data_IF_382582687879
#
_entry.id   IF_382582687879
#
_cell.length_a   1.000
_cell.length_b   1.000
_cell.length_c   1.000
_cell.angle_alpha   90.00
_cell.angle_beta   90.00
_cell.angle_gamma   90.00
#
_symmetry.space_group_name_H-M   'P 1'
#
loop_
_entity.id
_entity.type
_entity.pdbx_description
1 polymer ?
#
# COMPACT_ATOMS: atom_id res chain seq x y z
N UNK A 1 3.70 -8.49 16.87
CA UNK A 1 2.32 -8.27 16.88
C UNK A 1 2.01 -7.53 15.36
N UNK A 2 1.45 -7.64 14.80
CA UNK A 2 1.08 -7.10 13.14
C UNK A 2 1.33 -5.79 13.58
N UNK A 3 1.87 -5.07 12.28
CA UNK A 3 2.06 -3.19 12.66
C UNK A 3 0.77 -2.82 11.68
N UNK A 4 0.60 -1.83 12.29
CA UNK A 4 -0.66 -0.65 11.62
C UNK A 4 -0.19 0.32 10.07
N UNK A 5 -1.14 -0.32 9.09
CA UNK A 5 -0.99 0.11 8.37
C UNK A 5 -1.87 1.35 7.69
N UNK A 6 -0.88 2.34 7.43
CA UNK A 6 -1.60 3.52 7.43
C UNK A 6 -0.91 4.33 6.10
N UNK A 7 -1.77 4.87 4.97
CA UNK A 7 -1.66 5.23 3.44
C UNK A 7 -0.73 6.53 3.96
N UNK A 8 0.29 5.78 3.01
CA UNK A 8 1.53 7.20 2.67
C UNK A 8 2.41 7.72 1.90
N UNK A 9 2.93 8.73 1.68
CA UNK A 9 3.45 9.34 0.67
C UNK A 9 4.99 9.37 1.78
N UNK A 10 6.10 8.99 0.28
CA UNK A 10 7.83 8.97 0.72
C UNK A 10 8.12 10.61 0.29
N UNK A 11 9.00 11.11 0.94
CA UNK A 11 9.72 12.23 0.54
C UNK A 11 10.19 12.01 -0.96
N UNK A 12 10.32 13.12 -1.88
CA UNK A 12 10.98 13.09 -2.91
C UNK A 12 12.74 12.80 -2.81
N UNK A 13 13.08 13.51 -2.10
CA UNK A 13 14.56 12.89 -2.25
C UNK A 13 15.05 11.25 -1.98
N UNK A 14 13.73 10.62 -1.41
CA UNK A 14 14.33 9.01 -1.54
C UNK A 14 14.01 8.55 -2.54
N UNK A 15 13.01 9.09 -3.97
CA UNK A 15 13.22 8.11 -4.96
C UNK A 15 14.19 8.33 -5.81
N UNK A 16 14.25 7.18 -6.46
CA UNK A 16 15.58 6.94 -7.19
C UNK A 16 16.40 6.79 -6.99
N UNK A 17 17.02 6.92 -5.80
CA UNK A 17 18.12 6.58 -4.74
C UNK A 17 19.15 5.00 -5.48
N UNK A 18 20.30 5.79 -6.02
CA UNK A 18 21.15 4.77 -6.70
C UNK A 18 21.40 3.65 -5.67
N UNK A 19 21.16 2.11 -6.14
CA UNK A 19 21.45 1.20 -5.34
C UNK A 19 22.05 0.26 -6.03
N UNK A 20 23.39 -0.77 -5.58
CA UNK A 20 23.93 -1.97 -6.05
C UNK A 20 23.11 -3.09 -5.85
N UNK A 21 23.15 -3.47 -7.96
CA UNK A 21 21.59 -4.48 -8.15
C UNK A 21 21.94 -5.34 -7.34
N UNK A 22 23.14 -6.14 -7.29
CA UNK A 22 23.30 -7.26 -6.81
C UNK A 22 23.70 -7.40 -5.16
N UNK A 23 23.97 -6.10 -4.50
CA UNK A 23 24.27 -6.29 -3.66
C UNK A 23 22.73 -6.31 -2.83
N UNK A 24 21.77 -5.15 -3.17
CA UNK A 24 20.10 -5.34 -2.77
C UNK A 24 19.71 -6.75 -3.58
N UNK A 25 19.77 -7.06 -4.36
CA UNK A 25 19.29 -8.47 -5.11
C UNK A 25 19.52 -9.37 -3.32
N UNK A 26 20.77 -9.61 -2.82
CA UNK A 26 21.12 -10.27 -1.40
C UNK A 26 20.84 -9.84 -0.23
N UNK A 27 20.38 -8.47 -0.24
CA UNK A 27 19.99 -8.05 0.86
C UNK A 27 18.12 -8.38 0.94
N UNK A 28 18.18 -7.93 -0.19
CA UNK A 28 16.33 -8.35 -0.29
C UNK A 28 16.09 -10.23 0.02
N UNK A 29 16.86 -10.64 -0.54
CA UNK A 29 16.33 -12.29 -0.19
C UNK A 29 16.52 -12.51 1.39
N UNK A 30 17.64 -11.92 1.95
CA UNK A 30 17.78 -12.12 3.52
C UNK A 30 16.18 -11.59 4.04
N UNK A 31 15.82 -10.42 3.68
CA UNK A 31 14.71 -9.74 4.62
C UNK A 31 13.52 -10.78 4.59
N UNK A 32 12.80 -11.49 3.23
CA UNK A 32 11.99 -12.19 2.59
C UNK A 32 12.18 -13.38 3.54
N UNK A 33 13.33 -13.93 3.19
CA UNK A 33 14.12 -15.18 4.68
C UNK A 33 13.24 -15.33 5.97
N UNK A 34 14.63 -13.89 6.40
CA UNK A 34 13.74 -13.60 8.16
C UNK A 34 12.35 -13.37 8.14
N UNK A 35 11.62 -12.95 7.21
CA UNK A 35 10.46 -12.47 7.61
C UNK A 35 9.32 -13.52 7.40
N UNK A 36 10.18 -14.92 6.87
CA UNK A 36 9.18 -16.05 6.47
C UNK A 36 8.33 -15.49 5.41
N UNK A 37 8.41 -14.54 4.15
CA UNK A 37 7.53 -13.86 3.16
C UNK A 37 6.25 -13.58 3.77
N UNK A 38 6.54 -12.93 4.70
CA UNK A 38 5.34 -12.78 5.41
C UNK A 38 5.14 -11.50 5.68
N UNK A 39 4.24 -10.91 4.90
CA UNK A 39 3.77 -9.30 4.91
C UNK A 39 3.70 -8.72 6.69
N UNK A 40 4.47 -7.46 6.97
CA UNK A 40 4.69 -7.02 8.61
C UNK A 40 2.71 -6.33 8.84
N UNK A 41 2.49 -5.92 7.91
CA UNK A 41 1.17 -5.57 8.14
C UNK A 41 -0.21 -6.30 8.46
N UNK A 42 -0.56 -7.18 7.03
CA UNK A 42 -1.67 -8.09 6.57
C UNK A 42 -1.55 -9.37 7.13
N UNK A 43 -0.38 -9.87 7.76
CA UNK A 43 0.56 -11.81 7.86
C UNK A 43 0.20 -12.07 6.34
N UNK A 44 -0.26 -11.67 5.48
CA UNK A 44 -0.17 -12.37 4.10
C UNK A 44 1.09 -13.06 3.96
N UNK A 45 1.22 -14.59 3.76
CA UNK A 45 2.55 -14.86 3.02
C UNK A 45 1.98 -15.45 1.73
N UNK A 46 3.38 -15.40 0.82
CA UNK A 46 3.68 -16.01 -0.46
C UNK A 46 4.96 -16.26 -0.87
N UNK A 47 5.10 -17.24 -1.82
CA UNK A 47 6.34 -17.66 -2.29
C UNK A 47 6.67 -16.55 -3.40
N UNK A 48 6.38 -15.41 -3.84
CA UNK A 48 5.95 -14.79 -5.50
C UNK A 48 5.29 -13.17 -4.72
N UNK A 49 5.92 -12.35 -5.75
CA UNK A 49 5.42 -10.80 -5.56
C UNK A 49 5.21 -9.66 -4.39
N UNK A 50 6.46 -10.54 -3.61
CA UNK A 50 6.51 -10.06 -2.15
C UNK A 50 7.60 -9.32 -2.17
N UNK A 51 7.17 -7.77 -1.79
CA UNK A 51 8.34 -7.26 -1.53
C UNK A 51 8.69 -6.36 -0.59
N UNK A 52 10.32 -5.88 -0.69
CA UNK A 52 10.74 -5.26 0.57
C UNK A 52 10.83 -3.67 0.31
N UNK A 53 10.53 -2.93 1.60
CA UNK A 53 10.13 -1.84 1.69
C UNK A 53 10.84 -0.95 2.64
N UNK A 54 11.54 0.16 2.70
CA UNK A 54 12.56 1.12 3.39
C UNK A 54 11.55 1.91 4.51
N UNK A 55 11.84 1.66 5.66
CA UNK A 55 10.56 2.16 6.62
C UNK A 55 11.00 3.99 6.68
N UNK A 56 12.55 3.88 6.52
CA UNK A 56 13.42 5.30 6.80
C UNK A 56 13.92 5.62 5.16
N UNK A 57 15.25 6.05 5.69
CA UNK A 57 16.03 6.04 4.34
C UNK A 57 15.84 5.34 3.41
N UNK A 58 15.73 5.69 2.03
CA UNK A 58 16.03 4.45 0.64
C UNK A 58 17.84 4.58 0.74
N UNK A 59 18.42 4.88 0.98
CA UNK A 59 20.13 4.29 1.15
C UNK A 59 20.50 3.59 1.86
N UNK A 60 19.56 3.69 3.43
CA UNK A 60 19.61 2.54 4.27
C UNK A 60 18.92 1.00 4.33
N UNK A 61 20.50 0.21 3.83
CA UNK A 61 19.83 -0.98 3.34
C UNK A 61 20.04 -1.83 4.40
N UNK A 62 19.99 -1.56 5.92
CA UNK A 62 20.28 -2.44 7.01
C UNK A 62 18.88 -2.79 6.84
N UNK A 63 19.06 -4.51 7.52
CA UNK A 63 18.05 -5.16 7.76
C UNK A 63 16.80 -4.75 8.68
N UNK A 64 17.04 -3.96 9.37
CA UNK A 64 15.82 -3.08 10.60
C UNK A 64 15.18 -2.01 9.40
N UNK A 65 16.24 -1.24 8.73
CA UNK A 65 15.28 -0.37 8.05
C UNK A 65 14.64 -1.19 7.09
N UNK A 66 14.29 -2.49 6.97
CA UNK A 66 13.87 -3.24 6.16
C UNK A 66 12.30 -3.90 5.87
N UNK A 67 10.95 -4.03 5.48
CA UNK A 67 10.54 -4.69 5.88
C UNK A 67 9.68 -5.86 4.72
N UNK A 68 9.05 -7.14 4.92
CA UNK A 68 8.89 -7.77 4.06
C UNK A 68 7.26 -7.38 4.02
N UNK A 69 6.78 -6.91 2.73
CA UNK A 69 5.12 -6.19 3.07
C UNK A 69 4.54 -7.10 1.24
N UNK A 70 3.17 -7.49 0.91
CA UNK A 70 2.82 -7.70 0.38
C UNK A 70 2.05 -6.72 -0.91
N UNK A 71 2.04 -6.80 -2.29
CA UNK A 71 2.11 -5.91 -3.42
C UNK A 71 0.85 -4.70 -2.87
N UNK A 72 -0.64 -5.31 -2.11
CA UNK A 72 -1.37 -4.64 -1.76
C UNK A 72 -1.44 -3.42 -0.87
N UNK A 73 -0.84 -4.26 0.56
CA UNK A 73 -0.16 -3.21 1.51
C UNK A 73 0.91 -2.11 0.59
N UNK A 74 1.52 -2.36 -0.12
CA UNK A 74 3.12 -1.96 -0.39
C UNK A 74 2.27 -0.55 -1.36
N UNK A 75 0.86 -1.01 -2.04
CA UNK A 75 0.36 0.22 -2.50
C UNK A 75 0.30 1.08 -1.74
N UNK A 76 -0.72 1.03 -0.52
CA UNK A 76 -0.79 1.84 0.90
C UNK A 76 -0.04 2.66 1.05
N UNK A 77 1.10 2.21 0.93
CA UNK A 77 2.58 2.84 1.52
C UNK A 77 2.97 4.27 0.66
N UNK A 78 2.29 4.00 -0.98
CA UNK A 78 2.42 4.90 -1.66
C UNK A 78 2.10 4.98 -2.46
N UNK A 79 0.78 6.03 -1.95
CA UNK A 79 -0.38 6.31 -2.67
C UNK A 79 -0.45 7.11 -3.67
N UNK A 80 0.20 8.19 -3.73
CA UNK A 80 0.63 8.86 -4.92
C UNK A 80 1.03 8.86 -6.05
N UNK A 81 1.62 7.15 -5.98
CA UNK A 81 1.83 6.97 -7.63
C UNK A 81 0.76 5.81 -8.03
N UNK A 82 0.47 5.15 -6.78
CA UNK A 82 -0.83 4.40 -7.13
C UNK A 82 -2.45 5.33 -7.42
N UNK A 83 -2.19 6.28 -7.11
CA UNK A 83 -3.19 7.32 -7.68
C UNK A 83 -3.09 7.96 -8.91
N UNK A 84 -2.27 8.28 -9.19
CA UNK A 84 -1.36 8.26 -10.62
C UNK A 84 -1.73 7.57 -11.19
N UNK A 85 -1.64 6.02 -11.03
CA UNK A 85 -1.85 4.64 -11.83
C UNK A 85 -3.52 4.26 -11.93
N UNK A 86 -4.47 4.76 -11.26
CA UNK A 86 -5.64 4.68 -11.26
C UNK A 86 -5.85 3.12 -10.07
N UNK A 87 -4.78 2.88 -9.36
CA UNK A 87 -4.89 1.94 -8.59
C UNK A 87 -5.61 2.20 -7.12
N UNK A 88 -5.58 3.51 -6.75
CA UNK A 88 -5.72 4.12 -5.33
C UNK A 88 -6.62 5.60 -5.68
N UNK A 89 -7.86 5.40 -4.98
CA UNK A 89 -8.15 6.72 -4.48
C UNK A 89 -8.62 6.85 -3.03
N UNK A 90 -8.49 8.14 -2.22
CA UNK A 90 -8.59 8.22 -1.49
C UNK A 90 -10.48 8.59 -0.67
N UNK A 91 -10.71 8.80 0.45
CA UNK A 91 -12.50 8.86 1.01
C UNK A 91 -12.51 9.26 2.42
N UNK A 92 -13.15 9.98 2.86
CA UNK A 92 -13.87 9.98 4.12
C UNK A 92 -14.13 9.19 4.69
N UNK A 93 -13.48 8.44 5.85
CA UNK A 93 -13.64 7.42 6.56
C UNK A 93 -13.90 7.63 8.00
N UNK A 94 -14.60 6.50 8.19
CA UNK A 94 -15.81 6.55 9.54
C UNK A 94 -14.29 6.88 10.80
N UNK A 95 -14.42 7.81 11.94
CA UNK A 95 -13.13 7.33 12.71
C UNK A 95 -12.67 6.36 13.45
N UNK A 96 -13.11 4.94 13.47
CA UNK A 96 -13.07 3.78 14.16
C UNK A 96 -12.35 3.37 12.36
N UNK A 97 -11.98 3.14 11.56
CA UNK A 97 -10.79 2.66 10.57
C UNK A 97 -9.52 3.82 10.85
N UNK A 98 -8.83 2.99 11.64
CA UNK A 98 -7.86 3.64 12.19
C UNK A 98 -6.43 2.64 11.30
N UNK A 99 -6.83 1.31 10.99
CA UNK A 99 -5.72 0.44 9.65
C UNK A 99 -6.08 0.12 8.85
N UNK A 100 -5.86 0.53 7.66
CA UNK A 100 -5.73 0.28 6.03
C UNK A 100 -6.21 -1.59 6.33
N UNK A 101 -4.87 -2.62 6.83
CA UNK A 101 -5.00 -3.68 6.48
C UNK A 101 -6.84 -3.98 6.49
N UNK A 102 -7.86 -3.25 7.32
CA UNK A 102 -9.09 -3.76 7.28
C UNK A 102 -9.53 -3.72 5.47
N UNK A 103 -9.18 -2.69 5.04
CA UNK A 103 -9.67 -2.48 3.53
C UNK A 103 -8.57 -3.73 2.56
N UNK A 104 -7.72 -3.72 3.00
CA UNK A 104 -6.89 -5.43 2.27
C UNK A 104 -7.46 -6.38 2.34
N UNK A 105 -7.81 -6.72 3.36
CA UNK A 105 -8.49 -7.98 3.60
C UNK A 105 -10.19 -7.73 3.51
N UNK A 106 -11.06 -7.01 3.17
CA UNK A 106 -12.22 -7.00 2.37
C UNK A 106 -11.96 -7.00 1.26
N UNK A 107 -11.33 -5.81 0.29
CA UNK A 107 -10.50 -6.15 -0.33
C UNK A 107 -10.60 -7.64 -1.09
N UNK A 108 -9.64 -8.36 -0.52
CA UNK A 108 -9.12 -9.87 -1.00
C UNK A 108 -10.16 -10.68 -0.96
N UNK A 109 -11.06 -10.37 0.29
CA UNK A 109 -12.10 -11.43 0.41
C UNK A 109 -13.30 -11.43 -1.09
N UNK A 110 -13.43 -10.12 -1.41
CA UNK A 110 -14.54 -9.83 -2.15
C UNK A 110 -13.78 -10.36 -3.69
N UNK A 111 -12.22 -9.69 -3.99
CA UNK A 111 -11.38 -10.72 -4.91
C UNK A 111 -11.54 -12.13 -5.05
N UNK A 112 -11.42 -12.63 -4.03
CA UNK A 112 -11.54 -14.18 -3.70
C UNK A 112 -12.88 -14.82 -4.19
N UNK A 113 -14.04 -14.10 -4.12
CA UNK A 113 -15.37 -14.37 -4.04
C UNK A 113 -15.43 -14.04 -5.75
N UNK A 114 -14.93 -13.38 -6.59
CA UNK A 114 -15.06 -13.19 -8.18
C UNK A 114 -15.84 -11.69 -7.99
N UNK A 115 -15.96 -10.69 -7.36
CA UNK A 115 -17.02 -9.78 -7.28
C UNK A 115 -16.64 -9.18 -8.22
N UNK A 116 -17.17 -8.13 -9.03
CA UNK A 116 -17.31 -7.09 -9.94
C UNK A 116 -16.65 -6.06 -9.03
N UNK A 117 -15.42 -5.33 -9.81
CA UNK A 117 -14.79 -3.87 -8.77
C UNK A 117 -15.45 -2.91 -8.81
N UNK A 118 -16.91 -2.61 -9.02
CA UNK A 118 -17.43 -1.74 -9.10
C UNK A 118 -18.09 -2.17 -7.68
N UNK A 119 -18.82 -3.16 -7.66
CA UNK A 119 -19.45 -3.79 -6.44
C UNK A 119 -18.71 -4.09 -5.35
N UNK A 120 -17.09 -4.40 -5.65
CA UNK A 120 -15.91 -4.21 -4.68
C UNK A 120 -16.30 -2.66 -3.65
N UNK A 121 -15.85 -1.54 -4.95
CA UNK A 121 -15.99 -0.42 -4.45
C UNK A 121 -16.65 0.09 -3.51
N UNK A 122 -18.09 -0.20 -3.75
CA UNK A 122 -19.39 -0.20 -3.33
C UNK A 122 -19.30 -0.92 -1.88
N UNK A 123 -19.37 -2.06 -1.69
CA UNK A 123 -19.43 -2.68 -0.24
C UNK A 123 -18.40 -1.82 0.58
N UNK A 124 -16.74 -1.36 -0.19
CA UNK A 124 -15.89 -1.39 1.05
C UNK A 124 -16.56 0.48 1.18
N UNK A 125 -16.89 1.38 0.39
CA UNK A 125 -17.80 2.40 0.89
C UNK A 125 -18.90 2.76 1.70
N UNK A 126 -19.40 1.26 1.68
CA UNK A 126 -20.75 1.23 2.11
C UNK A 126 -20.25 1.14 3.93
N UNK A 127 -19.82 0.14 3.86
CA UNK A 127 -18.62 -0.28 5.38
C UNK A 127 -18.08 0.59 5.84
N UNK A 128 -17.08 1.29 5.19
CA UNK A 128 -15.81 2.32 5.74
C UNK A 128 -16.28 3.50 5.59
N UNK A 129 -16.76 4.06 4.83
CA UNK A 129 -17.17 5.95 4.31
C UNK A 129 -17.83 6.29 5.38
N UNK A 130 -17.73 7.70 5.85
CA UNK A 130 -18.49 8.29 6.44
C UNK A 130 -19.77 8.84 5.57
N UNK A 131 -20.79 8.69 6.13
CA UNK A 131 -21.99 8.81 5.38
C UNK A 131 -22.54 10.40 4.11
N UNK A 132 -21.66 11.01 4.63
CA UNK A 132 -21.52 12.50 4.30
C UNK A 132 -20.22 12.99 3.69
N UNK A 133 -19.11 11.92 3.90
CA UNK A 133 -17.48 11.87 3.82
C UNK A 133 -17.68 12.29 1.83
N UNK A 134 -16.82 12.95 1.87
CA UNK A 134 -15.67 12.63 0.37
C UNK A 134 -15.62 11.39 0.07
N UNK A 135 -15.94 11.11 -1.64
CA UNK A 135 -14.85 10.36 -1.70
C UNK A 135 -14.30 10.87 -3.49
N UNK A 136 -12.71 10.63 -3.29
CA UNK A 136 -12.17 11.21 -3.99
C UNK A 136 -12.14 10.79 -5.00
N UNK A 137 -11.36 11.15 -6.29
CA UNK A 137 -10.81 10.52 -7.50
C UNK A 137 -9.24 10.44 -7.84
N UNK A 138 -8.65 9.77 -8.01
CA UNK A 138 -7.88 9.14 -8.52
C UNK A 138 -6.70 10.42 -8.81
N UNK A 139 -7.35 11.57 -9.48
CA UNK A 139 -6.56 12.92 -9.79
C UNK A 139 -6.98 13.92 -8.04
N UNK A 140 -7.70 14.07 -7.65
CA UNK A 140 -7.49 14.57 -6.40
C UNK A 140 -7.77 13.91 -5.02
N UNK A 141 -6.60 12.44 -5.43
CA UNK A 141 -5.83 11.54 -4.47
C UNK A 141 -4.54 12.02 -4.27
N UNK A 142 -3.91 12.15 -5.65
CA UNK A 142 -2.36 12.71 -6.38
C UNK A 142 -2.43 14.05 -5.94
N UNK A 143 -3.07 14.96 -5.97
CA UNK A 143 -3.53 16.46 -5.12
C UNK A 143 -3.34 16.14 -3.39
N UNK A 144 -3.60 15.05 -2.90
CA UNK A 144 -3.74 15.45 -1.49
C UNK A 144 -2.20 14.24 -1.02
N UNK A 145 -1.40 13.71 -2.40
CA UNK A 145 -0.24 13.01 -2.18
C UNK A 145 1.00 14.34 -2.49
N UNK A 146 0.49 14.85 -2.79
CA UNK A 146 1.12 16.16 -3.15
C UNK A 146 1.11 17.47 -1.72
N UNK A 147 0.27 17.23 -1.74
CA UNK A 147 0.07 18.61 -0.86
C UNK A 147 0.98 17.69 0.59
N UNK A 148 0.53 16.63 0.80
CA UNK A 148 1.18 15.64 2.00
C UNK A 148 2.87 16.06 1.88
N UNK A 149 3.39 15.25 0.57
CA UNK A 149 5.01 15.79 0.51
C UNK A 149 5.50 16.84 1.18
N UNK A 150 4.78 17.81 0.84
CA UNK A 150 5.00 19.61 1.31
C UNK A 150 5.18 19.72 2.98
N UNK A 151 4.35 18.71 3.70
CA UNK A 151 4.27 18.58 5.33
C UNK A 151 5.30 17.72 5.98
N UNK A 152 5.99 17.20 5.18
CA UNK A 152 6.73 16.30 5.88
C UNK A 152 8.06 16.92 6.28
N UNK A 153 7.90 16.71 7.83
CA UNK A 153 8.76 17.42 8.55
C UNK A 153 10.58 17.22 8.07
N UNK A 154 11.69 18.22 8.02
CA UNK A 154 12.98 17.55 7.84
C UNK A 154 13.83 16.13 8.43
N UNK A 155 13.32 16.05 9.48
CA UNK A 155 13.49 14.86 10.15
C UNK A 155 13.09 13.38 9.87
N UNK A 156 11.91 13.48 8.77
CA UNK A 156 10.59 12.43 8.35
C UNK A 156 11.41 12.12 6.98
N UNK A 157 10.85 10.69 6.73
CA UNK A 157 10.98 10.01 5.35
C UNK A 157 9.51 10.19 4.82
N UNK A 158 8.89 9.96 5.41
CA UNK A 158 7.33 9.74 5.16
C UNK A 158 6.30 10.78 5.86
N UNK A 159 5.19 11.43 4.82
CA UNK A 159 3.61 11.72 5.01
C UNK A 159 2.87 10.58 4.98
N UNK A 160 1.90 10.74 6.55
CA UNK A 160 0.77 9.98 6.16
C UNK A 160 -0.72 10.89 6.04
N UNK A 161 -1.64 10.44 5.65
CA UNK A 161 -2.29 10.61 5.22
C UNK A 161 -3.81 11.05 6.59
N UNK A 162 -4.03 11.83 6.04
CA UNK A 162 -4.93 12.72 7.73
C UNK A 162 -6.04 11.47 8.46
N UNK A 163 -6.32 11.46 9.83
CA UNK A 163 -6.72 11.15 10.65
C UNK A 163 -8.41 11.24 9.93
N UNK A 164 -9.31 9.94 9.76
CA UNK A 164 -10.51 10.58 9.41
C UNK A 164 -10.92 10.50 7.88
N UNK A 165 -9.47 9.85 7.06
CA UNK A 165 -9.17 9.56 5.76
C UNK A 165 -8.93 8.43 5.19
N UNK A 166 -9.20 7.68 4.32
CA UNK A 166 -8.59 6.27 3.86
C UNK A 166 -8.19 5.84 2.57
N UNK A 167 -8.23 4.87 1.88
CA UNK A 167 -7.80 4.59 0.96
C UNK A 167 -9.01 3.21 0.10
N UNK A 168 -9.44 3.58 -1.03
CA UNK A 168 -9.98 2.80 -1.91
C UNK A 168 -9.11 2.04 -3.49
N UNK A 169 -9.55 0.91 -2.98
CA UNK A 169 -8.50 0.49 -4.22
C UNK A 169 -9.77 0.27 -5.42
N UNK A 170 -8.67 0.73 -6.63
CA UNK A 170 -9.84 0.30 -7.99
C UNK A 170 -9.01 -1.17 -8.71
N UNK A 171 -9.48 -1.09 -9.49
CA UNK A 171 -9.41 -2.24 -10.69
C UNK A 171 -7.68 -2.03 -11.59
N UNK A 172 -6.75 -3.22 -11.08
CA UNK A 172 -5.67 -2.86 -11.21
C UNK A 172 -5.18 -3.40 -12.91
N UNK A 173 -4.55 -2.83 -14.03
CA UNK A 173 -4.29 -3.94 -15.08
C UNK A 173 -3.43 -4.85 -14.14
N UNK A 174 -3.09 -5.78 -15.54
CA UNK A 174 -2.38 -7.18 -15.17
C UNK A 174 -0.76 -6.30 -15.20
N UNK A 175 0.25 -6.98 -14.37
CA UNK A 175 1.79 -6.63 -14.00
C UNK A 175 2.55 -7.84 -14.81
N UNK A 176 3.03 -7.54 -15.80
CA UNK A 176 3.85 -8.54 -16.67
C UNK A 176 3.26 -9.79 -17.01
N UNK A 177 2.00 -9.17 -17.63
CA UNK A 177 1.22 -10.42 -17.80
C UNK A 177 0.09 -11.54 -16.74
N UNK A 178 0.86 -11.34 -15.42
CA UNK A 178 0.02 -11.49 -14.24
C UNK A 178 -1.20 -10.72 -13.96
N UNK A 179 -2.23 -11.80 -13.99
CA UNK A 179 -3.31 -11.07 -13.29
C UNK A 179 -3.22 -10.11 -11.69
N UNK A 180 -3.93 -9.30 -12.24
CA UNK A 180 -4.47 -8.71 -10.43
C UNK A 180 -4.82 -9.57 -9.43
N UNK A 181 -4.94 -10.48 -9.86
CA UNK A 181 -5.52 -11.75 -8.81
C UNK A 181 -4.53 -12.46 -8.46
N UNK A 182 -3.49 -12.95 -9.10
CA UNK A 182 -1.96 -13.31 -9.02
C UNK A 182 -1.39 -12.40 -8.50
N UNK A 183 -0.60 -11.50 -8.99
CA UNK A 183 -0.13 -10.59 -8.32
C UNK A 183 0.38 -9.41 -7.12
N UNK A 184 -1.40 -8.83 -7.25
CA UNK A 184 -1.94 -8.24 -5.81
C UNK A 184 -2.32 -8.83 -4.87
N UNK A 185 -3.62 -9.46 -5.52
CA UNK A 185 -4.60 -9.93 -4.30
C UNK A 185 -4.34 -11.42 -3.50
N UNK A 186 -3.68 -11.77 -4.66
CA UNK A 186 -2.79 -13.22 -3.53
C UNK A 186 -4.36 -14.28 -3.02
N UNK A 187 -5.03 -15.13 -3.58
CA UNK A 187 -5.85 -15.83 -2.94
C UNK A 187 -5.45 -16.92 -2.00
N UNK A 188 -5.56 -17.47 -1.30
CA UNK A 188 -5.49 -18.67 -0.38
C UNK A 188 -5.60 -19.56 -1.83
N UNK A 189 -4.51 -20.50 -1.64
CA UNK A 189 -4.78 -21.65 -2.49
C UNK A 189 -5.50 -22.65 -2.18
#
# INVERSE_FOLDING_TARGET
>A
MAKILRASVMRKSEWDKERDAEAWKRTRLQVLKRDNSTCVYCGWTAQRFMQVNHIEAEDNHDLDNLETVCTACHAVLHIGIKSMQGIISAFDSKPELTNMTKIVYATRVLVARKTSWAEIERQVLQHYALPDGRVYTCEETTGLANQMLKTIQPRDYRGYLPEGTAILFHQSPPWNGFPEMIHMWQLPG
#
